data_IF_654495577897
#
_entry.id   IF_654495577897
#
_cell.length_a   1.000
_cell.length_b   1.000
_cell.length_c   1.000
_cell.angle_alpha   90.00
_cell.angle_beta   90.00
_cell.angle_gamma   90.00
#
_symmetry.space_group_name_H-M   'P 1'
#
loop_
_entity.id
_entity.type
_entity.pdbx_description
1 polymer ?
#
# COMPACT_ATOMS: atom_id res chain seq x y z
N UNK A 1 13.81 -23.57 -33.53
CA UNK A 1 13.64 -24.81 -32.46
C UNK A 1 12.38 -24.56 -31.18
N UNK A 2 11.40 -24.90 -31.84
CA UNK A 2 10.07 -24.74 -31.38
C UNK A 2 10.33 -26.21 -30.37
N UNK A 3 10.21 -25.77 -29.02
CA UNK A 3 10.46 -26.53 -27.80
C UNK A 3 8.61 -26.23 -27.25
N UNK A 4 7.69 -27.15 -27.57
CA UNK A 4 6.38 -26.57 -27.20
C UNK A 4 6.78 -26.74 -25.68
N UNK A 5 7.05 -25.78 -24.76
CA UNK A 5 7.14 -25.52 -23.56
C UNK A 5 5.58 -26.19 -23.15
N UNK A 6 5.70 -27.46 -22.56
CA UNK A 6 4.55 -27.99 -21.75
C UNK A 6 4.50 -27.33 -20.61
N UNK A 7 3.14 -27.19 -20.20
CA UNK A 7 2.55 -26.79 -18.99
C UNK A 7 3.13 -27.44 -17.66
N UNK A 8 4.14 -26.50 -16.89
CA UNK A 8 4.53 -26.86 -15.81
C UNK A 8 3.82 -28.06 -14.87
N UNK A 9 4.99 -28.75 -14.18
CA UNK A 9 3.99 -29.97 -12.95
C UNK A 9 3.63 -29.33 -12.31
N UNK A 10 2.24 -29.26 -11.83
CA UNK A 10 1.48 -28.68 -10.99
C UNK A 10 1.56 -28.60 -9.43
N UNK A 11 2.80 -29.70 -8.66
CA UNK A 11 3.11 -30.14 -7.88
C UNK A 11 4.43 -29.82 -7.44
N UNK A 12 4.97 -29.68 -8.58
CA UNK A 12 6.52 -29.17 -8.60
C UNK A 12 6.79 -27.51 -8.69
N UNK A 13 5.34 -26.48 -8.37
CA UNK A 13 4.92 -25.75 -9.17
C UNK A 13 4.50 -24.96 -8.04
N UNK A 14 3.95 -25.82 -7.41
CA UNK A 14 2.99 -25.68 -5.81
C UNK A 14 4.52 -25.54 -4.39
N UNK A 15 5.26 -26.32 -4.51
CA UNK A 15 6.42 -26.67 -3.76
C UNK A 15 7.42 -25.61 -3.92
N UNK A 16 7.69 -25.13 -5.19
CA UNK A 16 8.77 -24.12 -5.64
C UNK A 16 8.09 -23.12 -4.79
N UNK A 17 6.57 -22.47 -5.28
CA UNK A 17 6.13 -21.27 -5.10
C UNK A 17 5.59 -20.84 -3.34
N UNK A 18 5.85 -22.18 -2.75
CA UNK A 18 5.84 -22.43 -1.05
C UNK A 18 7.35 -22.55 -0.47
N UNK A 19 8.13 -22.34 -1.18
CA UNK A 19 9.60 -22.21 -0.63
C UNK A 19 10.13 -20.78 -1.01
N UNK A 20 9.56 -20.50 -2.42
CA UNK A 20 9.54 -18.58 -2.46
C UNK A 20 9.47 -17.72 -1.46
N UNK A 21 7.67 -18.13 -0.72
CA UNK A 21 7.06 -17.72 -0.08
C UNK A 21 7.84 -17.52 1.35
N UNK A 22 8.48 -18.79 1.49
CA UNK A 22 8.58 -19.56 2.78
C UNK A 22 10.44 -18.70 3.00
N UNK A 23 10.78 -18.20 2.03
CA UNK A 23 12.09 -17.55 2.24
C UNK A 23 12.00 -16.36 1.69
N UNK A 24 10.87 -15.39 1.09
CA UNK A 24 11.08 -14.05 0.72
C UNK A 24 10.09 -13.28 2.04
N UNK A 25 8.94 -14.20 2.17
CA UNK A 25 7.87 -12.93 2.81
C UNK A 25 8.62 -12.84 4.41
N UNK A 26 9.18 -13.40 5.10
CA UNK A 26 9.51 -13.00 6.55
C UNK A 26 10.43 -12.01 5.98
N UNK A 27 11.44 -11.37 5.53
CA UNK A 27 12.03 -10.64 5.34
C UNK A 27 11.76 -9.63 4.37
N UNK A 28 10.09 -9.37 3.85
CA UNK A 28 9.54 -8.13 3.31
C UNK A 28 8.55 -7.71 4.39
N UNK A 29 7.65 -8.77 5.32
CA UNK A 29 7.28 -8.23 6.38
C UNK A 29 7.88 -7.56 7.60
N UNK A 30 9.14 -7.72 7.42
CA UNK A 30 10.05 -6.91 8.65
C UNK A 30 10.42 -6.09 7.81
N UNK A 31 10.85 -5.88 6.65
CA UNK A 31 11.07 -4.83 5.68
C UNK A 31 9.98 -3.66 5.86
N UNK A 32 8.56 -4.07 5.91
CA UNK A 32 7.05 -3.38 5.58
C UNK A 32 6.84 -3.06 7.19
N UNK A 33 7.01 -3.43 8.02
CA UNK A 33 7.14 -3.18 9.30
C UNK A 33 7.59 -1.73 9.78
N UNK A 34 9.29 -1.84 9.52
CA UNK A 34 10.07 -1.01 9.39
C UNK A 34 9.93 0.53 8.91
N UNK A 35 9.22 0.34 7.86
CA UNK A 35 8.71 0.96 6.88
C UNK A 35 7.74 1.78 7.30
N UNK A 36 6.74 0.87 8.04
CA UNK A 36 5.56 1.49 8.75
C UNK A 36 5.76 2.42 9.72
N UNK A 37 6.89 1.86 10.53
CA UNK A 37 7.14 2.61 12.34
C UNK A 37 7.67 3.81 11.42
N UNK A 38 8.73 4.12 10.78
CA UNK A 38 9.10 5.27 10.06
C UNK A 38 8.23 6.14 9.08
N UNK A 39 6.95 5.76 8.75
CA UNK A 39 6.09 6.43 8.47
C UNK A 39 5.71 7.20 9.05
N UNK A 40 5.23 6.65 10.36
CA UNK A 40 4.41 7.01 12.07
C UNK A 40 4.69 7.49 12.97
N UNK A 41 5.80 6.90 12.96
CA UNK A 41 6.84 7.92 14.03
C UNK A 41 6.44 9.70 14.05
N UNK A 42 6.37 10.36 13.17
CA UNK A 42 6.86 11.48 13.09
C UNK A 42 5.27 11.87 14.31
N UNK A 43 3.92 11.24 14.22
CA UNK A 43 3.40 11.51 15.16
C UNK A 43 3.76 11.32 16.51
N UNK A 44 4.66 10.99 17.11
CA UNK A 44 5.05 10.92 18.31
C UNK A 44 5.93 11.97 18.73
N UNK A 45 6.43 12.17 18.07
CA UNK A 45 7.49 13.48 17.83
C UNK A 45 7.12 14.79 17.54
N UNK A 46 5.67 15.09 17.54
CA UNK A 46 5.17 16.19 17.73
C UNK A 46 5.17 17.30 18.74
N UNK A 47 4.99 17.14 20.19
CA UNK A 47 5.18 18.09 21.34
C UNK A 47 6.73 17.85 21.35
N UNK A 48 7.68 17.30 20.95
CA UNK A 48 8.87 17.20 20.61
C UNK A 48 9.79 18.57 20.19
N UNK A 49 8.98 18.73 18.70
CA UNK A 49 9.78 19.35 17.73
C UNK A 49 9.21 20.73 17.80
N UNK A 50 7.71 21.07 18.67
CA UNK A 50 7.72 22.24 18.67
C UNK A 50 8.26 22.96 20.52
N UNK A 51 8.25 21.91 21.14
CA UNK A 51 9.30 22.88 22.21
C UNK A 51 10.15 22.86 22.31
N UNK A 52 10.62 21.93 21.25
CA UNK A 52 12.77 22.40 20.87
C UNK A 52 13.09 22.90 19.94
N UNK A 53 12.49 22.95 18.92
CA UNK A 53 12.24 23.61 17.78
C UNK A 53 11.62 24.48 17.32
N UNK A 54 10.45 24.86 18.13
CA UNK A 54 9.65 25.91 18.08
C UNK A 54 8.44 25.50 16.39
N UNK A 55 8.70 24.22 16.27
CA UNK A 55 7.62 23.71 15.13
C UNK A 55 6.40 23.87 15.42
N UNK A 56 5.55 24.43 14.83
CA UNK A 56 4.12 24.58 15.41
C UNK A 56 3.22 23.87 15.12
N UNK A 57 1.74 23.51 14.91
CA UNK A 57 1.02 22.88 14.75
C UNK A 57 0.72 22.41 12.83
N UNK A 58 0.70 23.94 12.26
CA UNK A 58 0.43 24.27 10.75
C UNK A 58 1.98 23.51 10.31
N UNK A 59 2.95 23.97 10.79
CA UNK A 59 4.53 23.71 9.96
C UNK A 59 4.53 22.09 10.21
N UNK A 60 3.97 21.62 11.45
CA UNK A 60 4.16 19.92 11.55
C UNK A 60 3.63 19.24 10.22
N UNK A 61 2.05 20.09 10.64
CA UNK A 61 0.66 19.14 9.60
C UNK A 61 1.54 19.25 7.91
N UNK A 62 2.00 20.65 7.67
CA UNK A 62 2.71 20.84 6.47
C UNK A 62 4.10 19.75 6.49
N UNK A 63 4.76 19.47 6.78
CA UNK A 63 6.15 18.52 7.05
C UNK A 63 5.42 17.31 6.82
N UNK A 64 4.70 16.92 7.78
CA UNK A 64 4.04 15.84 7.72
C UNK A 64 3.61 15.09 6.20
N UNK A 65 2.40 15.79 5.61
CA UNK A 65 1.99 16.13 4.42
C UNK A 65 3.54 15.65 3.32
N UNK A 66 4.16 16.50 3.67
CA UNK A 66 5.05 16.98 2.32
C UNK A 66 5.67 15.53 2.08
N UNK A 67 5.74 14.67 2.85
CA UNK A 67 6.23 13.20 2.77
C UNK A 67 5.38 12.64 1.34
N UNK A 68 4.23 12.73 1.74
CA UNK A 68 3.56 11.66 0.91
C UNK A 68 3.41 12.48 -0.84
N UNK A 69 3.69 14.34 -0.66
CA UNK A 69 4.07 15.00 -2.63
C UNK A 69 5.47 14.10 -2.76
N UNK A 70 6.63 13.82 -1.96
CA UNK A 70 7.44 13.25 -2.33
C UNK A 70 7.67 11.98 -2.63
N UNK A 71 6.52 11.10 -2.14
CA UNK A 71 6.37 10.04 -2.52
C UNK A 71 5.69 9.36 -3.30
N UNK A 72 4.39 10.52 -3.71
CA UNK A 72 3.91 10.42 -4.84
C UNK A 72 4.58 10.72 -6.39
N UNK A 73 5.59 11.67 -6.16
CA UNK A 73 6.26 12.50 -7.33
C UNK A 73 7.47 11.27 -7.90
N UNK A 74 7.91 10.36 -6.69
CA UNK A 74 8.75 9.68 -7.06
C UNK A 74 8.59 8.44 -7.41
N UNK A 75 7.35 7.58 -7.17
CA UNK A 75 6.60 6.46 -6.99
C UNK A 75 6.83 6.27 -8.62
N UNK A 76 6.48 6.88 -9.46
CA UNK A 76 6.57 6.17 -10.79
C UNK A 76 7.73 5.86 -12.18
N UNK A 77 8.80 7.28 -11.72
CA UNK A 77 10.38 7.07 -11.43
C UNK A 77 10.90 5.63 -10.91
N UNK A 78 10.85 5.59 -9.86
CA UNK A 78 11.51 4.81 -9.01
C UNK A 78 11.28 3.20 -9.78
N UNK A 79 9.61 2.93 -9.69
CA UNK A 79 9.23 1.79 -10.58
C UNK A 79 9.87 1.62 -11.62
N UNK A 80 10.35 2.54 -12.78
CA UNK A 80 10.68 2.21 -13.87
C UNK A 80 12.48 2.11 -13.54
N UNK A 81 12.69 2.65 -12.64
CA UNK A 81 14.25 2.31 -12.54
C UNK A 81 14.69 0.83 -11.62
N UNK A 82 13.79 0.37 -11.14
CA UNK A 82 13.49 -1.39 -10.51
C UNK A 82 13.45 -2.12 -11.83
N UNK A 83 12.36 -2.01 -12.89
CA UNK A 83 12.35 -2.56 -13.60
C UNK A 83 13.39 -2.83 -14.51
N UNK A 84 14.48 -1.58 -14.38
CA UNK A 84 15.95 -1.03 -15.39
C UNK A 84 16.77 -2.20 -14.64
N UNK A 85 17.09 -1.83 -13.04
CA UNK A 85 18.00 -2.26 -12.31
C UNK A 85 17.67 -3.59 -11.55
N UNK A 86 16.96 -4.15 -11.67
CA UNK A 86 16.33 -5.25 -10.84
C UNK A 86 15.89 -5.06 -9.33
N UNK A 87 14.98 -6.10 -9.00
CA UNK A 87 14.26 -5.87 -7.45
C UNK A 87 15.66 -5.70 -6.49
N UNK A 88 16.79 -6.38 -6.90
CA UNK A 88 17.27 -6.71 -5.77
C UNK A 88 18.21 -5.52 -5.36
N UNK A 89 18.62 -4.62 -6.79
CA UNK A 89 19.55 -3.85 -6.27
C UNK A 89 18.83 -2.45 -6.09
N UNK A 90 17.54 -2.35 -6.32
CA UNK A 90 17.01 -1.00 -6.71
C UNK A 90 15.72 -0.73 -5.31
N UNK A 91 15.40 -2.06 -4.46
CA UNK A 91 15.45 -2.32 -2.82
C UNK A 91 16.18 -2.06 -2.12
N UNK A 92 17.46 -2.45 -2.35
CA UNK A 92 18.28 -2.33 -1.19
C UNK A 92 18.38 -0.97 -1.34
N UNK A 93 18.87 -0.28 -2.55
CA UNK A 93 18.62 1.39 -2.86
C UNK A 93 17.85 2.36 -1.76
N UNK A 94 16.79 1.96 -2.38
CA UNK A 94 15.54 2.44 -1.72
C UNK A 94 15.39 2.02 -0.03
N UNK A 95 15.99 1.16 0.91
CA UNK A 95 15.90 1.32 1.99
C UNK A 95 17.38 2.05 2.13
N UNK A 96 18.98 2.02 1.67
CA UNK A 96 19.68 2.75 2.20
C UNK A 96 18.91 4.63 2.30
N UNK A 97 18.63 4.90 1.12
CA UNK A 97 18.65 6.04 0.96
C UNK A 97 17.17 6.42 1.95
N UNK A 98 16.30 5.69 2.20
CA UNK A 98 15.61 6.00 2.94
C UNK A 98 16.10 6.11 4.56
N UNK A 99 16.70 4.75 4.85
CA UNK A 99 17.36 5.01 6.23
C UNK A 99 17.96 6.42 6.47
N UNK A 100 18.96 6.81 5.46
CA UNK A 100 19.79 8.10 5.83
C UNK A 100 18.90 9.00 5.40
N UNK A 101 18.02 9.52 5.07
CA UNK A 101 17.17 10.39 5.21
C UNK A 101 16.22 10.37 7.13
N UNK A 102 15.78 9.39 6.87
CA UNK A 102 15.00 9.21 8.36
C UNK A 102 16.23 9.54 9.58
N UNK A 103 17.60 9.07 9.40
CA UNK A 103 18.35 9.53 10.61
C UNK A 103 18.84 10.45 10.35
N UNK A 104 18.98 11.65 9.07
CA UNK A 104 19.04 12.95 8.77
C UNK A 104 17.61 14.00 9.52
N UNK A 105 16.77 13.46 9.71
CA UNK A 105 15.83 13.77 10.61
C UNK A 105 16.11 14.24 11.76
N UNK A 106 17.12 13.46 12.63
CA UNK A 106 17.35 13.68 13.77
C UNK A 106 18.58 15.03 14.29
N UNK A 107 18.47 15.89 12.64
CA UNK A 107 19.68 16.61 12.82
C UNK A 107 18.38 17.80 12.34
N UNK A 108 17.06 18.04 12.37
CA UNK A 108 16.50 19.18 12.01
C UNK A 108 16.87 20.26 13.06
N UNK A 109 16.68 21.36 12.69
CA UNK A 109 17.20 22.65 13.23
C UNK A 109 15.89 23.74 13.06
N UNK A 110 14.79 23.44 12.13
CA UNK A 110 13.83 24.32 11.91
C UNK A 110 12.92 23.65 11.26
N UNK A 111 11.77 24.28 10.97
CA UNK A 111 10.96 24.18 9.65
C UNK A 111 11.31 23.97 8.50
N UNK A 112 11.67 24.87 7.68
CA UNK A 112 12.77 24.34 6.74
C UNK A 112 13.30 23.56 5.87
N UNK A 113 14.02 22.75 7.17
CA UNK A 113 15.30 21.81 7.12
C UNK A 113 14.06 20.29 7.40
N UNK A 114 13.19 20.31 8.00
CA UNK A 114 11.82 19.34 8.20
C UNK A 114 11.23 19.56 6.78
N UNK A 115 10.86 20.57 6.32
CA UNK A 115 10.03 20.35 5.35
C UNK A 115 10.84 19.75 4.41
N UNK A 116 12.25 20.34 3.97
CA UNK A 116 13.30 19.31 2.99
C UNK A 116 13.25 18.19 3.09
N UNK A 117 13.39 17.69 4.40
CA UNK A 117 13.87 16.30 4.77
C UNK A 117 12.60 15.09 5.21
N UNK A 118 11.48 15.52 5.22
CA UNK A 118 10.12 14.93 5.31
C UNK A 118 9.81 14.64 4.05
N UNK A 119 9.96 15.64 2.22
CA UNK A 119 9.96 15.33 0.95
C UNK A 119 10.86 14.26 0.44
N UNK A 120 12.54 14.72 1.27
CA UNK A 120 13.49 13.67 0.59
C UNK A 120 13.44 12.00 1.31
N UNK A 121 12.74 12.36 2.34
CA UNK A 121 12.42 10.89 2.98
C UNK A 121 11.50 9.98 2.67
N UNK A 122 10.03 11.00 1.71
CA UNK A 122 9.20 10.35 0.95
C UNK A 122 9.60 10.00 -0.52
N UNK A 123 10.50 10.92 -1.01
CA UNK A 123 11.14 10.59 -1.51
C UNK A 123 11.91 9.49 -2.33
N UNK A 124 12.63 9.28 -1.27
CA UNK A 124 13.25 7.84 -0.92
C UNK A 124 12.61 6.71 -0.79
N UNK A 125 11.56 6.77 -0.09
CA UNK A 125 10.96 5.48 0.37
C UNK A 125 9.70 5.35 -0.53
N UNK A 126 9.95 6.24 -2.05
CA UNK A 126 8.86 6.03 -2.80
C UNK A 126 9.26 4.70 -3.59
N UNK A 127 8.47 4.06 -4.28
CA UNK A 127 8.52 3.05 -4.84
C UNK A 127 8.80 1.15 -4.20
N UNK A 128 8.93 1.40 -2.64
CA UNK A 128 8.91 0.11 -1.75
C UNK A 128 7.93 -0.72 -2.04
N UNK A 129 6.99 -0.18 -1.71
CA UNK A 129 5.04 -1.09 -2.05
C UNK A 129 4.73 -1.25 -3.32
N UNK A 130 5.29 -1.25 -4.41
CA UNK A 130 4.91 -1.25 -5.68
C UNK A 130 6.42 -2.05 -6.43
N UNK A 131 7.65 -1.53 -5.88
CA UNK A 131 8.52 -2.51 -5.69
C UNK A 131 8.76 -4.18 -5.38
N UNK A 132 8.04 -4.41 -4.44
CA UNK A 132 8.11 -6.06 -3.73
C UNK A 132 6.30 -6.40 -4.39
N UNK A 133 5.38 -5.63 -5.06
CA UNK A 133 4.34 -6.04 -5.94
C UNK A 133 5.07 -6.98 -7.21
N UNK A 134 5.96 -5.64 -7.27
CA UNK A 134 6.77 -6.33 -8.86
C UNK A 134 7.51 -7.52 -8.85
N UNK A 135 8.24 -7.40 -7.82
CA UNK A 135 8.91 -8.67 -6.95
C UNK A 135 8.18 -10.18 -6.97
N UNK A 136 6.79 -9.77 -6.14
CA UNK A 136 5.56 -11.18 -6.48
C UNK A 136 5.88 -11.05 -7.75
N UNK A 137 5.27 -10.60 -9.13
CA UNK A 137 5.14 -11.02 -10.09
C UNK A 137 5.96 -11.43 -10.58
N UNK A 138 7.28 -11.35 -10.91
CA UNK A 138 8.55 -12.08 -11.20
C UNK A 138 8.35 -13.28 -10.62
N UNK A 139 8.20 -13.79 -9.52
CA UNK A 139 8.57 -14.97 -8.17
C UNK A 139 7.51 -15.60 -7.76
N UNK A 140 6.39 -15.52 -8.15
CA UNK A 140 4.94 -16.23 -8.00
C UNK A 140 4.03 -15.94 -9.16
N UNK A 141 3.07 -17.70 -9.42
CA UNK A 141 2.51 -17.41 -10.08
C UNK A 141 1.25 -16.83 -9.44
N UNK A 142 0.23 -16.28 -10.42
CA UNK A 142 -0.89 -15.43 -10.19
C UNK A 142 -1.79 -15.83 -8.89
N UNK A 143 -2.26 -17.39 -9.41
CA UNK A 143 -2.55 -18.00 -8.32
C UNK A 143 -2.05 -17.92 -6.95
N UNK A 144 -1.04 -17.51 -6.72
CA UNK A 144 -0.28 -17.23 -5.31
C UNK A 144 0.01 -16.03 -4.87
N UNK A 145 0.05 -14.90 -5.74
CA UNK A 145 0.28 -13.69 -5.39
C UNK A 145 -0.62 -13.19 -4.49
N UNK A 146 -1.71 -13.43 -4.32
CA UNK A 146 -3.26 -12.85 -3.56
C UNK A 146 -2.71 -13.49 -1.90
N UNK A 147 -2.35 -14.54 -2.21
CA UNK A 147 -1.60 -14.77 -1.07
C UNK A 147 -0.51 -14.63 0.04
N UNK A 148 0.33 -14.28 -0.74
CA UNK A 148 1.82 -13.54 -0.47
C UNK A 148 1.68 -12.42 -0.01
N UNK A 149 0.60 -11.23 -1.43
CA UNK A 149 0.11 -10.51 -0.96
C UNK A 149 -0.56 -9.89 0.91
N UNK A 150 -1.60 -11.42 1.11
CA UNK A 150 -2.30 -10.94 2.21
C UNK A 150 -1.10 -10.96 3.06
N UNK A 151 0.05 -11.63 3.30
CA UNK A 151 0.84 -11.78 4.32
C UNK A 151 1.96 -10.69 4.43
N UNK A 152 2.40 -10.47 3.58
CA UNK A 152 3.08 -9.14 2.99
C UNK A 152 2.49 -7.79 4.05
N UNK A 153 1.14 -7.35 3.62
CA UNK A 153 -0.01 -6.10 4.36
C UNK A 153 0.25 -6.45 6.12
N UNK A 154 -0.19 -8.09 6.11
CA UNK A 154 -0.08 -8.24 7.93
C UNK A 154 1.21 -7.30 8.38
N UNK A 155 2.10 -6.89 8.06
CA UNK A 155 3.17 -6.25 8.44
C UNK A 155 2.96 -4.92 9.29
N UNK A 156 1.75 -4.39 8.13
CA UNK A 156 1.15 -2.68 8.84
C UNK A 156 0.14 -3.08 9.61
N UNK A 157 -0.66 -4.31 9.70
CA UNK A 157 -1.04 -4.43 10.96
C UNK A 157 -0.34 -4.71 12.52
N UNK A 158 0.45 -5.04 12.02
CA UNK A 158 1.63 -5.29 13.29
C UNK A 158 2.54 -4.66 13.46
N UNK A 159 3.15 -3.21 12.36
CA UNK A 159 3.74 -2.16 12.68
C UNK A 159 2.93 -0.87 13.55
N UNK A 160 1.28 -1.32 12.90
CA UNK A 160 0.52 -0.21 13.58
C UNK A 160 0.24 -0.37 15.65
N UNK A 161 0.61 -1.68 15.89
CA UNK A 161 0.29 -2.08 17.02
C UNK A 161 1.73 -2.13 17.72
N UNK A 162 3.14 -2.21 17.58
CA UNK A 162 4.20 -1.91 17.74
C UNK A 162 4.75 -0.38 17.91
N UNK A 163 4.27 0.53 16.85
CA UNK A 163 5.18 1.68 16.45
C UNK A 163 5.24 2.68 18.31
N UNK A 164 3.82 2.08 18.56
CA UNK A 164 3.56 2.82 19.78
C UNK A 164 4.77 2.71 20.80
N UNK A 165 4.67 1.47 21.56
CA UNK A 165 5.72 1.20 22.24
C UNK A 165 7.38 1.29 21.85
N UNK A 166 7.37 1.08 20.69
CA UNK A 166 8.68 1.31 19.93
C UNK A 166 9.23 2.66 19.81
N UNK A 167 8.48 3.26 19.36
CA UNK A 167 8.90 4.93 19.13
C UNK A 167 8.80 5.84 20.43
N UNK A 168 7.75 5.27 21.72
CA UNK A 168 8.16 5.69 22.75
C UNK A 168 8.81 5.65 23.97
N UNK A 169 9.13 3.72 23.67
CA UNK A 169 10.58 3.68 24.47
C UNK A 169 12.28 4.19 23.98
N UNK A 170 12.11 4.69 22.61
CA UNK A 170 12.93 5.20 22.13
C UNK A 170 13.08 6.83 22.22
N UNK A 171 12.05 7.59 22.89
CA UNK A 171 11.53 8.67 22.97
C UNK A 171 12.46 8.82 24.11
N UNK A 172 12.43 8.08 25.41
CA UNK A 172 12.28 7.47 26.38
C UNK A 172 14.37 7.60 26.77
N UNK A 173 15.01 7.30 25.31
CA UNK A 173 16.00 7.48 25.44
C UNK A 173 17.05 8.96 25.86
N UNK A 174 18.03 8.72 26.66
CA UNK A 174 18.97 9.92 26.81
C UNK A 174 20.83 9.64 26.37
N UNK A 175 20.92 10.45 25.89
CA UNK A 175 22.68 10.37 25.96
C UNK A 175 23.24 11.24 24.72
N UNK A 176 24.80 11.77 25.17
CA UNK A 176 24.94 12.27 24.11
C UNK A 176 24.71 13.59 23.51
N UNK A 177 24.19 13.94 24.57
CA UNK A 177 23.63 15.81 24.13
C UNK A 177 22.31 15.78 23.16
N UNK A 178 21.89 14.57 23.11
CA UNK A 178 20.50 14.28 21.81
C UNK A 178 19.48 14.49 23.03
N UNK A 179 18.07 14.42 22.18
CA UNK A 179 17.02 14.49 22.94
C UNK A 179 16.39 13.03 22.36
N UNK A 180 15.70 13.03 23.11
CA UNK A 180 15.10 11.30 22.80
C UNK A 180 14.83 10.79 21.61
N UNK A 181 14.07 12.21 20.48
CA UNK A 181 13.29 12.32 19.51
C UNK A 181 14.58 12.31 18.49
N UNK A 182 15.64 12.65 18.50
CA UNK A 182 17.04 12.37 17.83
C UNK A 182 17.66 10.92 17.43
N UNK A 183 17.26 10.33 18.84
CA UNK A 183 17.36 8.80 18.85
C UNK A 183 16.69 8.31 18.75
N UNK A 184 15.59 8.66 18.45
CA UNK A 184 14.37 7.72 17.66
C UNK A 184 14.68 7.71 16.29
N UNK A 185 14.75 8.71 15.50
CA UNK A 185 15.45 8.82 14.20
C UNK A 185 16.46 7.85 13.62
N UNK A 186 17.34 8.41 14.61
CA UNK A 186 18.76 7.92 14.30
C UNK A 186 18.52 5.93 14.28
N UNK A 187 18.26 5.51 15.23
CA UNK A 187 17.75 4.23 15.61
C UNK A 187 17.20 3.43 14.63
N UNK A 188 16.16 4.01 14.46
CA UNK A 188 14.92 3.34 13.05
C UNK A 188 15.48 3.93 11.75
N UNK A 189 15.63 4.78 11.53
CA UNK A 189 17.12 4.81 10.40
C UNK A 189 17.99 4.17 9.94
N UNK A 190 19.04 3.62 11.20
CA UNK A 190 20.05 2.79 11.13
C UNK A 190 19.38 1.40 11.04
N UNK A 191 18.37 0.71 11.37
CA UNK A 191 17.30 -0.64 11.25
C UNK A 191 16.91 -0.50 10.16
N UNK A 192 16.65 0.32 9.21
CA UNK A 192 16.72 0.45 7.34
C UNK A 192 17.54 0.16 7.13
N UNK A 193 19.11 1.04 7.20
CA UNK A 193 20.55 0.21 7.09
C UNK A 193 20.97 -0.77 7.26
N UNK A 194 20.78 -1.02 8.41
CA UNK A 194 21.15 -3.06 9.00
C UNK A 194 20.55 -3.39 7.84
N UNK A 195 19.27 -3.52 7.66
CA UNK A 195 17.88 -4.42 6.93
C UNK A 195 18.37 -4.19 5.13
N UNK A 196 18.56 -3.33 4.75
CA UNK A 196 19.67 -2.92 3.39
C UNK A 196 20.46 -4.27 2.94
N UNK A 197 21.27 -4.01 3.92
CA UNK A 197 22.35 -5.55 4.02
C UNK A 197 22.28 -6.79 4.19
N UNK A 198 20.66 -6.88 4.76
CA UNK A 198 20.00 -8.22 4.78
C UNK A 198 19.18 -8.33 3.78
N UNK A 199 19.20 -7.70 3.16
CA UNK A 199 18.09 -7.48 1.47
C UNK A 199 18.81 -7.64 0.45
N UNK A 200 20.25 -6.73 0.55
CA UNK A 200 21.67 -7.37 -0.63
C UNK A 200 21.94 -8.78 -0.54
N UNK A 201 22.39 -9.39 0.49
CA UNK A 201 22.69 -10.60 0.47
C UNK A 201 21.67 -11.84 0.75
N UNK A 202 19.97 -11.68 0.77
CA UNK A 202 19.64 -12.19 0.69
C UNK A 202 18.83 -12.57 -0.63
N UNK A 203 18.18 -11.36 -0.86
CA UNK A 203 17.44 -11.43 -1.93
C UNK A 203 18.25 -11.51 -3.67
N UNK A 204 17.34 -12.18 -4.37
CA UNK A 204 17.93 -12.87 -6.18
C UNK A 204 17.04 -11.83 -6.91
N UNK A 205 17.44 -11.22 -8.20
CA UNK A 205 16.94 -10.14 -8.67
C UNK A 205 16.00 -11.21 -9.44
N UNK A 206 16.38 -12.84 -10.20
CA UNK A 206 15.38 -13.73 -10.93
C UNK A 206 15.50 -15.15 -10.28
N UNK A 207 14.35 -15.99 -10.44
CA UNK A 207 14.22 -17.17 -9.82
C UNK A 207 15.44 -18.26 -10.48
N UNK A 208 16.07 -17.99 -11.70
CA UNK A 208 17.24 -18.73 -11.93
C UNK A 208 18.70 -18.59 -11.19
N UNK A 209 19.00 -17.36 -9.84
CA UNK A 209 19.87 -17.11 -9.28
C UNK A 209 19.76 -17.98 -8.05
N UNK A 210 18.24 -18.42 -7.65
CA UNK A 210 18.24 -18.98 -6.22
C UNK A 210 19.20 -20.28 -6.18
N UNK A 211 19.54 -20.59 -5.52
CA UNK A 211 20.59 -21.74 -5.12
C UNK A 211 19.65 -22.55 -4.19
N UNK A 212 19.02 -22.19 -3.73
CA UNK A 212 18.08 -23.01 -2.48
C UNK A 212 16.06 -23.49 -3.33
N UNK A 213 16.50 -22.79 -4.76
CA UNK A 213 15.81 -23.73 -5.60
C UNK A 213 15.99 -24.67 -6.12
N UNK A 214 16.05 -25.85 -6.47
CA UNK A 214 16.07 -26.82 -7.75
C UNK A 214 15.73 -26.88 -8.77
N UNK A 215 16.74 -27.23 -10.15
CA UNK A 215 16.66 -26.55 -11.27
C UNK A 215 14.98 -26.66 -11.78
N UNK A 216 14.70 -28.20 -11.88
CA UNK A 216 13.24 -28.22 -11.77
C UNK A 216 11.91 -27.22 -11.30
N UNK A 217 12.68 -26.82 -10.09
CA UNK A 217 11.63 -25.75 -9.61
C UNK A 217 11.52 -24.50 -10.05
N UNK A 218 13.12 -24.19 -10.58
CA UNK A 218 13.41 -22.93 -11.43
C UNK A 218 12.42 -23.17 -12.37
N UNK A 219 12.54 -23.62 -13.18
CA UNK A 219 12.67 -24.19 -14.89
C UNK A 219 10.58 -23.88 -14.36
N UNK A 220 9.76 -24.74 -13.58
CA UNK A 220 8.57 -24.60 -13.47
C UNK A 220 8.41 -23.25 -12.90
N UNK A 221 9.25 -22.50 -12.40
CA UNK A 221 8.77 -21.03 -11.85
C UNK A 221 8.64 -19.90 -13.22
N UNK A 222 9.91 -20.50 -14.14
CA UNK A 222 9.77 -19.64 -15.23
C UNK A 222 9.31 -19.54 -16.44
N UNK A 223 8.49 -20.98 -16.21
CA UNK A 223 7.66 -21.27 -17.28
C UNK A 223 6.34 -20.86 -17.31
N UNK A 224 5.85 -21.11 -15.99
CA UNK A 224 4.64 -19.90 -15.28
C UNK A 224 4.43 -18.86 -15.81
N UNK A 225 5.75 -18.13 -15.10
CA UNK A 225 5.55 -16.56 -15.34
C UNK A 225 5.26 -16.16 -16.79
N UNK A 226 6.44 -17.04 -17.44
CA UNK A 226 6.50 -16.56 -18.82
C UNK A 226 5.21 -16.73 -19.91
N UNK A 227 4.47 -17.99 -19.70
CA UNK A 227 3.14 -18.16 -20.09
C UNK A 227 2.12 -17.20 -19.67
N UNK A 228 2.53 -16.55 -18.37
CA UNK A 228 1.18 -15.57 -17.64
C UNK A 228 1.64 -14.46 -18.55
N UNK A 229 3.11 -13.90 -18.62
CA UNK A 229 3.21 -12.71 -19.49
C UNK A 229 2.50 -13.01 -20.75
N UNK A 230 3.11 -13.94 -22.00
CA UNK A 230 2.56 -13.97 -23.04
C UNK A 230 1.18 -14.02 -22.97
N UNK A 231 0.29 -14.51 -22.09
CA UNK A 231 -0.86 -14.44 -22.15
C UNK A 231 -1.00 -13.44 -21.72
N UNK A 232 -0.37 -12.16 -20.94
CA UNK A 232 -0.75 -10.68 -20.97
C UNK A 232 -0.78 -9.57 -22.05
N UNK A 233 0.22 -10.31 -23.22
CA UNK A 233 0.82 -9.38 -23.92
C UNK A 233 -0.20 -9.40 -24.98
N UNK A 234 -0.65 -10.84 -25.23
CA UNK A 234 -1.85 -11.13 -26.05
C UNK A 234 -2.70 -10.57 -25.86
N UNK A 235 -3.36 -10.36 -24.53
CA UNK A 235 -4.61 -9.76 -24.05
C UNK A 235 -4.46 -8.48 -24.12
N UNK A 236 -3.52 -7.65 -24.74
CA UNK A 236 -3.42 -5.94 -24.82
C UNK A 236 -4.53 -5.15 -25.46
N UNK A 237 -5.20 -4.71 -24.67
CA UNK A 237 -5.79 -3.79 -24.51
C UNK A 237 -4.93 -2.51 -24.25
N UNK A 238 -5.65 -1.48 -25.66
CA UNK A 238 -4.82 0.04 -25.09
C UNK A 238 -5.71 0.74 -23.84
N UNK A 239 -4.18 0.96 -23.04
CA UNK A 239 -4.63 1.50 -21.59
C UNK A 239 -5.42 2.93 -21.70
N UNK A 240 -6.53 2.99 -20.86
CA UNK A 240 -6.99 4.11 -21.00
C UNK A 240 -6.21 5.49 -20.39
N UNK A 241 -6.21 6.90 -20.78
CA UNK A 241 -5.74 7.71 -20.02
C UNK A 241 -6.13 7.74 -18.66
N UNK A 242 -5.37 8.42 -18.05
CA UNK A 242 -5.46 8.39 -16.70
C UNK A 242 -6.87 9.80 -16.41
N UNK A 243 -6.49 10.88 -17.14
CA UNK A 243 -7.64 11.24 -17.34
C UNK A 243 -9.09 11.06 -17.64
N UNK A 244 -9.28 10.34 -18.33
CA UNK A 244 -10.35 9.19 -18.69
C UNK A 244 -11.04 8.87 -18.19
N UNK A 245 -9.99 8.45 -17.20
CA UNK A 245 -10.62 6.87 -16.15
C UNK A 245 -10.94 8.09 -14.88
N UNK A 246 -10.51 8.94 -14.58
CA UNK A 246 -10.94 10.07 -13.39
C UNK A 246 -12.34 10.95 -13.79
N UNK A 247 -11.92 10.98 -15.45
CA UNK A 247 -14.04 11.51 -15.72
C UNK A 247 -15.19 10.72 -15.72
N UNK A 248 -14.76 9.01 -15.24
CA UNK A 248 -15.69 8.13 -14.70
C UNK A 248 -16.20 8.51 -13.67
N UNK A 249 -17.47 8.91 -13.50
CA UNK A 249 -18.25 9.30 -12.36
C UNK A 249 -17.88 8.11 -10.98
N UNK A 250 -18.29 7.13 -11.29
CA UNK A 250 -18.24 5.52 -10.51
C UNK A 250 -16.60 6.08 -9.98
N UNK A 251 -15.79 5.90 -11.12
CA UNK A 251 -14.32 5.58 -10.58
C UNK A 251 -13.88 7.02 -9.91
N UNK A 252 -14.38 8.07 -9.96
CA UNK A 252 -14.23 9.38 -8.99
C UNK A 252 -14.95 9.35 -7.78
N UNK A 253 -16.16 8.72 -7.88
CA UNK A 253 -16.96 8.11 -6.56
C UNK A 253 -16.05 7.37 -5.92
N UNK A 254 -15.05 6.24 -6.18
CA UNK A 254 -14.23 5.13 -6.14
C UNK A 254 -13.01 6.08 -5.06
N UNK A 255 -12.51 6.33 -5.85
CA UNK A 255 -11.36 7.98 -5.79
C UNK A 255 -11.85 8.56 -4.12
N UNK A 256 -12.84 9.16 -4.32
CA UNK A 256 -13.52 10.02 -3.19
C UNK A 256 -13.50 9.37 -1.86
N UNK A 257 -14.33 8.12 -1.80
CA UNK A 257 -14.60 7.14 -0.81
C UNK A 257 -13.43 7.16 -0.04
N UNK A 258 -12.14 6.50 -0.89
CA UNK A 258 -10.93 5.96 -0.71
C UNK A 258 -10.64 6.80 0.20
N UNK A 259 -10.21 8.27 -0.70
CA UNK A 259 -9.80 9.33 -0.05
C UNK A 259 -10.17 9.69 1.09
N UNK A 260 -11.19 9.92 1.08
CA UNK A 260 -12.26 10.16 3.05
C UNK A 260 -11.40 8.86 4.06
N UNK A 261 -10.91 7.96 3.81
CA UNK A 261 -11.23 6.42 4.50
C UNK A 261 -9.57 7.21 5.02
N UNK A 262 -8.67 7.15 3.90
CA UNK A 262 -7.43 7.57 4.16
C UNK A 262 -7.22 8.89 4.98
N UNK A 263 -7.95 9.79 4.18
CA UNK A 263 -7.70 11.17 5.25
C UNK A 263 -7.96 11.18 6.73
N UNK A 264 -8.96 10.33 7.27
CA UNK A 264 -9.34 9.83 8.67
C UNK A 264 -7.92 9.02 9.11
N UNK A 265 -7.45 7.75 8.74
CA UNK A 265 -6.84 7.05 9.18
C UNK A 265 -5.54 8.10 9.17
N UNK A 266 -4.99 8.87 8.21
CA UNK A 266 -3.44 9.75 8.45
C UNK A 266 -3.86 10.49 9.79
N UNK A 267 -4.80 11.06 9.68
CA UNK A 267 -5.03 12.45 10.49
C UNK A 267 -5.50 11.77 11.81
N UNK A 268 -6.39 10.64 12.27
CA UNK A 268 -6.11 10.31 13.76
C UNK A 268 -4.65 9.45 13.72
N UNK A 269 -3.75 8.89 12.65
CA UNK A 269 -2.45 8.91 13.17
C UNK A 269 -1.82 9.56 13.80
N UNK A 270 -1.63 10.81 13.10
CA UNK A 270 -0.42 11.91 13.41
C UNK A 270 -1.25 12.73 14.52
N UNK A 271 -1.95 12.72 14.81
CA UNK A 271 -2.93 13.08 16.05
C UNK A 271 -3.28 12.42 17.42
N UNK A 272 -3.17 10.91 17.30
CA UNK A 272 -3.43 10.48 18.50
C UNK A 272 -2.16 10.41 19.28
N UNK A 273 -1.40 10.27 19.20
CA UNK A 273 -0.36 10.46 20.72
C UNK A 273 -0.06 11.68 20.83
N UNK A 274 -0.71 12.92 20.65
CA UNK A 274 -0.73 14.03 20.88
C UNK A 274 -2.43 14.41 21.69
N UNK A 275 -3.23 13.53 21.44
CA UNK A 275 -4.03 13.45 22.24
C UNK A 275 -4.29 13.21 23.24
N UNK A 276 -3.77 11.36 23.40
CA UNK A 276 -3.08 10.82 24.80
C UNK A 276 -2.39 11.28 25.49
N UNK A 277 -1.64 12.40 25.14
CA UNK A 277 -0.61 13.42 26.35
C UNK A 277 -1.36 14.33 26.81
N UNK A 278 -2.56 14.37 26.38
CA UNK A 278 -3.13 15.65 26.83
C UNK A 278 -4.55 14.62 27.98
N UNK A 279 -4.12 13.26 28.25
CA UNK A 279 -4.91 12.13 28.95
C UNK A 279 -4.52 12.77 30.59
N UNK A 280 -2.94 13.22 30.97
CA UNK A 280 -2.06 13.81 31.47
C UNK A 280 -0.94 13.78 32.37
N UNK A 281 0.00 13.74 32.86
CA UNK A 281 1.16 13.10 32.92
C UNK A 281 2.25 12.37 32.52
N UNK A 282 1.45 11.94 31.39
CA UNK A 282 2.14 10.67 30.69
C UNK A 282 3.30 10.70 30.26
N UNK A 283 4.12 10.03 30.33
CA UNK A 283 5.54 9.08 29.87
C UNK A 283 5.44 9.04 28.86
N UNK A 284 6.19 9.55 27.51
CA UNK A 284 6.30 8.91 26.33
C UNK A 284 6.09 7.48 25.71
N UNK A 285 6.81 6.94 26.51
CA UNK A 285 6.48 4.84 26.40
C UNK A 285 4.86 4.75 27.33
N UNK A 286 4.43 5.24 27.96
CA UNK A 286 3.02 5.29 27.90
C UNK A 286 1.81 5.83 27.20
N UNK A 287 2.51 6.82 26.32
CA UNK A 287 1.85 7.64 25.52
C UNK A 287 1.64 6.29 24.24
N UNK A 288 3.24 6.01 23.90
CA UNK A 288 3.26 4.81 23.17
C UNK A 288 2.16 3.36 23.43
N UNK A 289 2.59 3.38 24.52
CA UNK A 289 1.63 1.74 24.82
C UNK A 289 -0.42 1.91 24.89
N UNK A 290 -0.52 3.26 25.25
CA UNK A 290 -2.00 3.48 24.59
C UNK A 290 -2.65 3.77 23.25
N UNK A 291 -1.48 4.41 22.89
CA UNK A 291 -1.49 4.54 21.22
C UNK A 291 -1.57 3.02 20.39
N UNK A 292 -1.08 1.98 20.96
CA UNK A 292 -1.59 0.62 20.31
C UNK A 292 -2.78 0.12 20.43
N UNK A 293 -3.25 0.65 21.49
CA UNK A 293 -5.29 0.09 21.40
C UNK A 293 -6.09 0.40 20.74
N UNK A 294 -6.21 1.76 20.00
CA UNK A 294 -7.40 2.10 18.93
C UNK A 294 -6.44 0.96 17.54
N UNK A 295 -5.37 0.64 17.37
CA UNK A 295 -5.14 0.01 16.16
C UNK A 295 -5.36 -1.75 16.72
N UNK A 296 -4.93 -2.12 17.81
CA UNK A 296 -5.53 -3.74 18.23
C UNK A 296 -6.77 -3.97 18.29
N UNK A 297 -7.61 -3.02 18.28
CA UNK A 297 -9.40 -3.08 18.57
C UNK A 297 -9.48 -3.00 17.43
N UNK A 298 -9.30 -2.20 16.02
CA UNK A 298 -9.39 -2.01 14.99
C UNK A 298 -9.21 -3.05 13.56
N UNK A 299 -7.96 -3.84 14.51
CA UNK A 299 -7.54 -5.26 13.73
C UNK A 299 -8.39 -6.22 13.79
N UNK A 300 -8.82 -6.65 15.20
CA UNK A 300 -9.67 -7.51 15.58
C UNK A 300 -10.87 -7.28 14.98
N UNK A 301 -11.53 -5.50 15.04
CA UNK A 301 -13.32 -5.42 14.62
C UNK A 301 -12.98 -5.59 12.81
N UNK A 302 -12.17 -5.45 12.52
CA UNK A 302 -11.51 -4.79 11.02
C UNK A 302 -11.82 -7.18 10.49
N UNK A 303 -11.46 -7.87 11.28
CA UNK A 303 -11.79 -9.05 10.54
C UNK A 303 -12.72 -9.56 10.97
N UNK A 304 -13.26 -9.63 12.03
CA UNK A 304 -14.54 -9.59 12.74
C UNK A 304 -16.10 -9.00 11.56
N UNK A 305 -15.86 -8.33 11.31
CA UNK A 305 -16.69 -7.40 10.54
C UNK A 305 -16.28 -7.96 8.69
N UNK A 306 -15.49 -8.20 8.53
CA UNK A 306 -14.92 -8.87 6.83
C UNK A 306 -15.67 -10.26 6.92
N UNK A 307 -15.42 -10.91 8.43
CA UNK A 307 -16.10 -12.41 8.29
C UNK A 307 -17.42 -11.83 8.16
N UNK A 308 -18.36 -11.09 8.66
CA UNK A 308 -20.09 -10.63 9.19
C UNK A 308 -20.51 -10.42 7.34
N UNK A 309 -19.52 -9.33 6.86
CA UNK A 309 -19.95 -9.00 5.62
C UNK A 309 -19.91 -9.66 4.82
N UNK A 310 -18.85 -10.81 4.46
CA UNK A 310 -18.94 -11.84 3.78
C UNK A 310 -19.94 -12.94 3.55
N UNK A 311 -20.74 -13.06 4.79
CA UNK A 311 -21.94 -13.87 4.75
C UNK A 311 -23.36 -12.87 3.99
N UNK A 312 -23.58 -11.61 4.53
CA UNK A 312 -24.49 -10.66 3.77
C UNK A 312 -24.06 -9.88 2.36
N UNK A 313 -25.31 -9.86 1.68
CA UNK A 313 -24.38 -9.47 0.27
C UNK A 313 -24.23 -7.62 0.08
N UNK A 314 -24.69 -6.71 1.22
CA UNK A 314 -25.11 -5.53 1.05
C UNK A 314 -23.56 -5.21 1.35
N UNK A 315 -22.56 -4.75 0.03
CA UNK A 315 -21.35 -4.34 0.87
C UNK A 315 -21.20 -3.35 1.17
N UNK A 316 -22.02 -2.33 0.22
CA UNK A 316 -22.27 -0.63 0.59
C UNK A 316 -22.71 -0.54 1.70
N UNK A 317 -23.81 -1.33 2.72
CA UNK A 317 -24.40 -0.51 3.81
C UNK A 317 -23.49 -1.18 4.54
N UNK A 318 -22.70 -1.88 4.76
CA UNK A 318 -21.19 -2.29 5.74
C UNK A 318 -20.42 -1.28 5.65
N UNK A 319 -20.10 -0.81 4.25
CA UNK A 319 -19.01 0.84 4.51
C UNK A 319 -19.43 1.55 4.59
N UNK A 320 -20.63 2.18 4.16
CA UNK A 320 -21.35 2.65 4.90
C UNK A 320 -21.85 3.09 6.47
N UNK A 321 -21.92 1.71 7.20
CA UNK A 321 -22.35 1.64 8.19
C UNK A 321 -20.67 1.91 9.53
N UNK A 322 -19.52 1.30 9.02
CA UNK A 322 -18.16 1.46 9.11
C UNK A 322 -17.87 3.48 9.32
N UNK A 323 -18.36 3.87 7.93
CA UNK A 323 -17.95 5.43 7.88
C UNK A 323 -19.01 5.92 9.00
N UNK A 324 -20.17 5.90 9.43
CA UNK A 324 -20.82 6.19 10.34
C UNK A 324 -20.03 5.89 11.45
N UNK A 325 -19.71 4.92 11.69
CA UNK A 325 -19.39 4.97 13.41
C UNK A 325 -18.16 5.43 13.59
N UNK A 326 -17.26 5.45 12.36
CA UNK A 326 -16.24 6.27 11.80
C UNK A 326 -16.36 8.03 12.54
N UNK A 327 -17.17 8.53 11.78
CA UNK A 327 -17.55 9.63 11.89
C UNK A 327 -18.14 10.23 13.30
N UNK A 328 -19.30 9.10 13.85
CA UNK A 328 -19.21 9.13 15.13
C UNK A 328 -18.23 9.36 16.46
N UNK A 329 -17.50 8.31 16.51
CA UNK A 329 -16.40 8.58 17.07
C UNK A 329 -15.56 9.67 16.82
N UNK A 330 -15.51 10.41 16.14
CA UNK A 330 -14.41 11.57 15.74
C UNK A 330 -15.44 12.58 16.09
N UNK A 331 -16.22 12.51 15.74
CA UNK A 331 -17.82 13.83 16.57
C UNK A 331 -17.44 13.84 18.03
N UNK A 332 -17.42 12.37 18.61
CA UNK A 332 -17.76 12.12 20.42
C UNK A 332 -16.36 12.72 21.26
N UNK A 333 -15.29 12.26 20.35
CA UNK A 333 -14.12 12.70 20.91
C UNK A 333 -13.83 14.36 21.28
N UNK A 334 -14.85 14.94 20.50
CA UNK A 334 -14.38 16.36 20.64
C UNK A 334 -15.52 16.90 21.94
N UNK A 335 -16.17 16.29 22.29
CA UNK A 335 -17.58 16.64 23.60
C UNK A 335 -17.13 16.18 25.06
N UNK A 336 -16.20 15.60 24.86
CA UNK A 336 -15.82 15.35 25.95
C UNK A 336 -14.54 15.19 27.04
N UNK A 337 -13.90 15.31 28.15
CA UNK A 337 -12.47 14.95 28.20
C UNK A 337 -11.64 14.61 27.58
N UNK A 338 -10.05 14.36 28.19
CA UNK A 338 -9.48 13.57 27.22
C UNK A 338 -9.11 11.93 27.45
N UNK A 339 -9.70 11.79 28.60
CA UNK A 339 -10.33 9.92 28.11
C UNK A 339 -11.29 9.82 27.57
N UNK A 340 -12.42 10.24 27.82
CA UNK A 340 -13.67 9.95 26.58
C UNK A 340 -13.16 9.98 25.32
N UNK A 341 -12.47 11.18 24.74
CA UNK A 341 -11.96 11.39 23.92
C UNK A 341 -10.69 10.35 23.44
N UNK A 342 -10.44 9.91 23.93
CA UNK A 342 -9.31 8.53 23.61
C UNK A 342 -10.28 7.63 23.62
N UNK A 343 -11.76 7.22 24.81
CA UNK A 343 -12.08 5.80 24.10
C UNK A 343 -12.85 5.99 22.68
N UNK A 344 -13.54 7.68 22.57
CA UNK A 344 -14.10 8.23 21.45
C UNK A 344 -13.24 7.66 20.16
N UNK A 345 -12.14 7.72 19.93
CA UNK A 345 -10.93 7.53 18.84
C UNK A 345 -10.85 6.11 18.74
N UNK A 346 -10.83 5.40 20.06
CA UNK A 346 -11.02 3.99 19.70
C UNK A 346 -12.18 2.95 19.26
N UNK A 347 -12.97 3.89 19.29
CA UNK A 347 -14.17 3.67 18.50
C UNK A 347 -14.44 3.71 17.26
N UNK A 348 -14.03 4.81 16.71
CA UNK A 348 -13.61 5.26 15.15
C UNK A 348 -12.84 4.76 14.76
N UNK A 349 -11.61 4.30 15.31
CA UNK A 349 -10.76 3.25 15.05
C UNK A 349 -11.20 1.67 14.54
N UNK A 350 -12.25 1.71 14.66
CA UNK A 350 -13.13 0.73 14.32
C UNK A 350 -13.67 0.71 13.29
N UNK A 351 -14.65 2.19 12.88
CA UNK A 351 -14.93 2.11 11.83
C UNK A 351 -13.98 2.18 11.02
N UNK A 352 -13.17 3.28 10.51
CA UNK A 352 -12.24 3.46 9.58
C UNK A 352 -11.48 2.40 9.11
N UNK A 353 -10.54 1.46 10.19
CA UNK A 353 -9.93 0.07 9.45
C UNK A 353 -11.17 -0.39 8.94
N UNK A 354 -11.85 -0.96 9.36
CA UNK A 354 -12.66 -2.02 8.88
C UNK A 354 -13.70 -1.17 7.63
N UNK A 355 -13.82 -0.23 7.80
CA UNK A 355 -13.95 0.81 5.89
C UNK A 355 -13.03 0.50 5.29
N UNK A 356 -12.23 0.96 5.74
CA UNK A 356 -10.25 0.19 4.68
C UNK A 356 -10.82 -0.96 3.68
N UNK A 357 -10.79 -2.23 5.03
CA UNK A 357 -10.89 -3.73 4.32
C UNK A 357 -12.27 -3.40 3.17
N UNK A 358 -13.28 -3.16 3.92
CA UNK A 358 -15.00 -3.73 3.23
C UNK A 358 -14.83 -2.86 2.07
N UNK A 359 -14.30 -1.60 1.80
CA UNK A 359 -14.22 -0.88 0.46
C UNK A 359 -13.77 -2.00 -0.86
N UNK A 360 -12.64 -2.03 -1.07
CA UNK A 360 -11.78 -2.81 -1.85
C UNK A 360 -12.72 -3.82 -2.85
N UNK A 361 -13.76 -4.87 -2.28
CA UNK A 361 -14.60 -5.57 -2.82
C UNK A 361 -15.69 -4.49 -3.52
N UNK A 362 -15.61 -3.84 -3.47
CA UNK A 362 -16.46 -2.72 -4.42
C UNK A 362 -16.06 -2.32 -5.93
N UNK A 363 -15.19 -1.72 -5.99
CA UNK A 363 -14.46 -1.54 -7.32
C UNK A 363 -14.09 -2.71 -7.71
N UNK A 364 -13.44 -3.37 -7.10
CA UNK A 364 -13.22 -5.14 -8.01
C UNK A 364 -14.12 -5.57 -8.22
N UNK A 365 -15.55 -5.53 -7.61
CA UNK A 365 -16.93 -6.15 -8.23
C UNK A 365 -17.44 -5.26 -9.99
N UNK A 366 -17.21 -4.13 -9.38
CA UNK A 366 -17.89 -3.38 -10.75
C UNK A 366 -16.67 -3.17 -12.03
N UNK A 367 -15.51 -3.23 -12.17
CA UNK A 367 -14.11 -3.27 -12.67
C UNK A 367 -14.17 -4.47 -14.09
N UNK A 368 -13.92 -4.11 -14.89
CA UNK A 368 -13.36 -5.34 -15.99
C UNK A 368 -12.16 -5.27 -15.72
N UNK A 369 -11.74 -6.85 -15.99
CA UNK A 369 -10.47 -7.52 -15.49
C UNK A 369 -9.75 -6.52 -16.30
N UNK A 370 -9.69 -5.66 -17.18
CA UNK A 370 -8.83 -5.73 -18.51
C UNK A 370 -7.97 -4.19 -17.96
N UNK A 371 -8.74 -3.01 -17.03
CA UNK A 371 -8.49 -1.79 -16.48
C UNK A 371 -8.66 -2.04 -14.58
N UNK A 372 -9.32 -3.29 -14.47
CA UNK A 372 -9.17 -3.04 -12.82
C UNK A 372 -7.77 -2.42 -12.21
N UNK A 373 -6.49 -3.26 -12.86
CA UNK A 373 -5.41 -3.02 -11.47
C UNK A 373 -4.83 -1.17 -12.25
N UNK A 374 -5.36 -0.93 -13.24
CA UNK A 374 -5.20 1.01 -13.53
C UNK A 374 -6.10 1.78 -12.64
N UNK A 375 -7.27 1.31 -12.53
CA UNK A 375 -8.29 1.78 -11.25
C UNK A 375 -7.98 1.95 -10.12
N UNK A 376 -7.32 0.73 -9.40
CA UNK A 376 -7.10 0.46 -8.45
C UNK A 376 -6.14 0.77 -7.98
N UNK A 377 -5.27 0.80 -8.97
CA UNK A 377 -3.69 2.07 -8.48
C UNK A 377 -4.05 3.26 -8.51
N UNK A 378 -4.89 4.03 -9.48
CA UNK A 378 -5.45 5.29 -9.36
C UNK A 378 -6.27 5.38 -8.39
N UNK A 379 -6.95 4.59 -7.72
CA UNK A 379 -8.01 4.72 -6.11
C UNK A 379 -7.05 5.17 -5.28
N UNK A 380 -5.83 4.27 -5.23
CA UNK A 380 -4.87 4.27 -4.18
C UNK A 380 -3.99 4.88 -4.13
N UNK A 381 -3.70 6.11 -5.66
CA UNK A 381 -2.73 6.93 -5.70
C UNK A 381 -3.81 8.54 -4.62
N UNK A 382 -5.28 8.94 -5.52
CA UNK A 382 -5.72 9.81 -5.10
C UNK A 382 -6.04 9.51 -3.61
N UNK A 383 -6.04 8.26 -2.45
CA UNK A 383 -6.24 7.87 -0.87
C UNK A 383 -4.95 8.29 -0.73
N UNK A 384 -4.28 8.21 -1.05
CA UNK A 384 -2.75 8.52 -0.30
C UNK A 384 -2.81 10.24 -0.51
N UNK A 385 -3.25 11.42 -1.19
CA UNK A 385 -3.66 12.45 -1.11
C UNK A 385 -3.93 12.90 0.42
N UNK A 386 -4.64 11.88 0.69
CA UNK A 386 -5.36 12.20 2.00
C UNK A 386 -4.07 12.20 3.42
N UNK A 387 -3.37 11.51 3.13
CA UNK A 387 -2.09 11.78 3.81
C UNK A 387 -1.04 13.04 3.81
N UNK A 388 -1.35 13.81 2.55
CA UNK A 388 -0.95 14.78 2.64
C UNK A 388 -2.17 16.10 3.10
N UNK A 389 -3.07 15.67 2.25
CA UNK A 389 -4.52 16.87 2.90
C UNK A 389 -5.01 16.60 4.68
N UNK A 390 -5.09 15.68 5.19
CA UNK A 390 -4.91 15.19 6.55
C UNK A 390 -4.32 16.28 7.23
N UNK A 391 -2.98 15.78 7.22
CA UNK A 391 -1.92 16.69 8.15
C UNK A 391 -1.81 17.86 8.25
N UNK A 392 -2.13 18.28 6.68
CA UNK A 392 -1.94 19.75 6.56
C UNK A 392 -2.97 20.44 6.82
N UNK A 393 -3.93 19.93 6.71
CA UNK A 393 -5.58 20.84 6.99
C UNK A 393 -5.74 20.99 8.81
N UNK A 394 -5.16 19.76 9.62
CA UNK A 394 -5.49 19.25 10.82
C UNK A 394 -4.48 20.58 11.17
N UNK A 395 -3.15 20.82 11.30
CA UNK A 395 -2.17 21.59 11.83
C UNK A 395 -2.69 22.81 11.08
N UNK A 396 -2.97 23.12 10.22
CA UNK A 396 -3.56 24.51 9.97
C UNK A 396 -4.66 24.88 10.90
N UNK A 397 -6.08 24.33 10.87
CA UNK A 397 -6.92 24.53 11.91
C UNK A 397 -6.67 24.56 13.17
N UNK A 398 -5.88 23.75 13.72
CA UNK A 398 -5.15 23.48 14.95
C UNK A 398 -4.37 24.83 15.17
N UNK A 399 -3.59 25.34 14.67
CA UNK A 399 -3.17 26.48 14.95
C UNK A 399 -3.76 27.75 14.55
N UNK A 400 -4.75 27.84 14.05
CA UNK A 400 -5.86 28.78 13.55
C UNK A 400 -6.84 29.21 15.12
N UNK A 401 -7.26 28.37 15.42
CA UNK A 401 -8.37 27.88 16.36
C UNK A 401 -7.85 27.56 17.76
N UNK A 402 -6.62 27.48 18.04
CA UNK A 402 -5.77 26.83 19.23
C UNK A 402 -6.55 25.79 19.68
N UNK A 403 -7.25 24.63 18.70
CA UNK A 403 -8.10 23.51 19.00
C UNK A 403 -7.97 22.67 17.97
N UNK A 404 -7.67 21.43 18.38
CA UNK A 404 -7.46 20.19 17.65
C UNK A 404 -9.20 19.81 17.02
N UNK A 405 -10.22 20.01 17.85
CA UNK A 405 -11.35 19.86 17.25
C UNK A 405 -11.87 20.19 16.19
N UNK A 406 -11.56 21.63 15.63
CA UNK A 406 -11.96 21.58 13.72
C UNK A 406 -11.30 20.84 13.24
N UNK A 407 -10.02 19.65 13.07
CA UNK A 407 -9.76 18.79 12.62
C UNK A 407 -10.87 17.70 12.89
N UNK A 408 -10.92 17.51 13.88
CA UNK A 408 -11.89 16.27 14.24
C UNK A 408 -13.02 16.42 13.77
N UNK A 409 -14.18 17.80 13.51
CA UNK A 409 -15.10 17.70 13.05
C UNK A 409 -14.90 17.36 11.35
N UNK A 410 -13.95 17.83 10.78
CA UNK A 410 -13.70 18.22 9.45
C UNK A 410 -13.26 15.99 8.82
N UNK A 411 -12.77 15.60 9.75
CA UNK A 411 -12.97 13.96 9.64
C UNK A 411 -14.17 13.90 10.17
N UNK A 412 -15.25 13.57 10.60
CA UNK A 412 -15.98 13.51 11.03
C UNK A 412 -17.18 13.82 9.81
N UNK A 413 -17.12 14.66 9.52
CA UNK A 413 -17.69 15.58 8.30
C UNK A 413 -17.73 14.73 6.63
N UNK A 414 -16.26 14.85 6.40
CA UNK A 414 -16.07 13.63 5.54
C UNK A 414 -16.14 12.73 5.14
N UNK A 415 -16.27 11.51 6.74
CA UNK A 415 -16.37 10.22 6.53
C UNK A 415 -17.98 10.21 6.52
N UNK A 416 -18.87 11.40 7.11
CA UNK A 416 -20.47 11.07 6.82
C UNK A 416 -20.56 11.43 5.65
N UNK A 417 -19.96 12.41 4.92
CA UNK A 417 -20.08 12.22 3.14
C UNK A 417 -19.78 11.31 2.59
N UNK A 418 -18.70 10.81 3.03
CA UNK A 418 -18.68 9.23 2.25
C UNK A 418 -19.37 8.20 3.00
N UNK A 419 -20.02 8.27 3.59
CA UNK A 419 -21.01 7.41 4.21
C UNK A 419 -22.46 7.10 3.40
N UNK A 420 -22.74 8.22 3.05
CA UNK A 420 -23.92 8.56 2.14
C UNK A 420 -23.75 8.17 0.66
N UNK A 421 -21.97 8.74 0.08
CA UNK A 421 -21.80 8.51 -1.23
C UNK A 421 -21.61 7.25 -1.60
N UNK A 422 -21.06 5.89 -0.45
CA UNK A 422 -21.18 4.79 -1.05
C UNK A 422 -22.06 3.56 -1.61
N UNK A 423 -23.41 4.87 -1.10
CA UNK A 423 -24.78 3.98 -1.84
C UNK A 423 -24.89 4.70 -2.98
N UNK A 424 -24.10 5.33 -3.94
CA UNK A 424 -23.91 5.55 -4.90
C UNK A 424 -23.12 5.08 -5.94
N UNK A 425 -22.40 4.09 -5.27
CA UNK A 425 -21.26 3.28 -5.90
C UNK A 425 -21.53 1.78 -6.30
N UNK A 426 -21.46 1.68 -7.40
CA UNK A 426 -22.02 0.21 -8.00
C UNK A 426 -21.04 -0.65 -8.10
N UNK A 427 -21.78 -1.73 -7.47
CA UNK A 427 -21.55 -3.08 -7.38
C UNK A 427 -21.31 -3.90 -8.24
N UNK A 428 -21.52 -3.52 -9.11
CA UNK A 428 -22.24 -4.56 -10.54
C UNK A 428 -21.69 -4.06 -11.31
N UNK A 429 -20.93 -4.54 -12.75
CA UNK A 429 -20.83 -4.31 -13.94
C UNK A 429 -21.89 -3.23 -14.49
N UNK A 430 -21.60 -2.45 -15.28
CA UNK A 430 -22.49 -1.75 -16.45
C UNK A 430 -22.84 -2.63 -17.43
N UNK A 431 -24.20 -3.36 -17.12
CA UNK A 431 -24.77 -4.38 -18.56
C UNK A 431 -25.33 -3.13 -19.84
N UNK A 432 -24.10 -3.08 -20.60
CA UNK A 432 -24.56 -2.26 -21.60
C UNK A 432 -22.73 -1.55 -22.12
N UNK A 433 -21.86 -2.10 -21.79
CA UNK A 433 -20.89 -2.00 -22.79
C UNK A 433 -20.99 -2.72 -23.78
N UNK A 434 -21.53 -2.89 -24.97
CA UNK A 434 -21.22 -3.64 -26.24
C UNK A 434 -20.06 -4.08 -26.24
N UNK A 435 -19.93 -5.80 -25.77
CA UNK A 435 -18.40 -6.26 -26.43
C UNK A 435 -18.63 -5.71 -27.95
N UNK A 436 -17.13 -4.62 -28.49
CA UNK A 436 -17.06 -4.68 -29.43
C UNK A 436 -17.28 -5.49 -30.38
N UNK A 437 -18.23 -5.45 -30.81
CA UNK A 437 -18.03 -6.86 -32.00
C UNK A 437 -17.16 -6.51 -32.87
N UNK A 438 -15.86 -6.68 -32.55
CA UNK A 438 -14.72 -7.12 -34.33
C UNK A 438 -15.07 -8.41 -34.34
N UNK A 439 -15.55 -8.06 -35.64
CA UNK A 439 -15.87 -9.58 -36.51
C UNK A 439 -14.76 -10.20 -36.42
N UNK A 440 -14.35 -11.56 -35.70
CA UNK A 440 -13.81 -12.39 -35.76
C UNK A 440 -13.96 -13.22 -36.93
N UNK A 441 -12.51 -12.91 -38.17
CA UNK A 441 -13.21 -13.46 -39.24
C UNK A 441 -12.71 -14.82 -39.11
N UNK A 442 -13.42 -15.61 -39.64
CA UNK A 442 -13.30 -16.80 -39.29
C UNK A 442 -12.20 -17.17 -39.92
N UNK A 443 -11.14 -17.48 -39.55
CA UNK A 443 -9.20 -18.34 -40.25
C UNK A 443 -9.99 -18.84 -40.66
N UNK A 444 -10.11 -18.88 -42.43
CA UNK A 444 -10.57 -19.52 -43.68
C UNK A 444 -9.35 -20.68 -43.11
N UNK A 445 -9.47 -21.53 -42.84
CA UNK A 445 -8.57 -22.93 -43.03
C UNK A 445 -8.52 -23.25 -44.34
N UNK A 446 -7.25 -22.75 -45.33
CA UNK A 446 -7.22 -23.10 -46.70
C UNK A 446 -7.27 -24.64 -46.43
N UNK A 447 -7.85 -25.13 -47.24
CA UNK A 447 -7.74 -26.79 -48.08
C UNK A 447 -6.61 -27.37 -48.42
N UNK A 448 -5.59 -28.46 -47.86
CA UNK A 448 -4.66 -28.56 -48.31
C UNK A 448 -4.79 -29.56 -49.11
N UNK A 449 -4.32 -28.88 -50.89
CA UNK A 449 -4.77 -29.70 -52.02
C UNK A 449 -3.39 -31.08 -51.42
N UNK A 450 -4.41 -32.14 -51.52
CA UNK A 450 -3.82 -33.60 -51.40
C UNK A 450 -3.50 -34.00 -53.06
N UNK A 451 -3.26 -33.46 -53.97
CA UNK A 451 -3.05 -34.33 -55.18
C UNK A 451 -1.56 -34.79 -55.13
N UNK A 452 -1.93 -36.27 -54.91
CA UNK A 452 -1.38 -37.68 -55.18
C UNK A 452 -1.83 -38.15 -56.46
N UNK A 453 -1.25 -37.66 -58.01
CA UNK A 453 -1.82 -38.27 -58.83
C UNK A 453 -0.68 -39.49 -59.13
N UNK A 454 0.08 -40.93 -58.94
CA UNK A 454 0.63 -41.94 -59.66
C UNK A 454 0.16 -41.97 -60.67
N UNK A 455 0.86 -41.67 -62.14
CA UNK A 455 0.94 -42.30 -63.22
C UNK A 455 2.02 -43.00 -63.76
N UNK A 456 2.24 -44.16 -63.95
CA UNK A 456 3.41 -44.77 -64.56
C UNK A 456 3.01 -44.85 -65.74
N UNK A 457 4.21 -44.94 -66.73
CA UNK A 457 4.25 -45.48 -68.00
C UNK A 457 5.25 -45.41 -69.21
N UNK A 458 6.49 -45.83 -69.54
CA UNK A 458 6.84 -46.04 -70.61
C UNK A 458 7.79 -45.52 -71.45
N UNK A 459 8.58 -45.46 -71.77
CA UNK A 459 9.31 -45.72 -73.40
C UNK A 459 9.40 -44.85 -73.86
N UNK A 460 11.15 -44.76 -74.74
CA UNK A 460 11.42 -44.82 -75.56
C UNK A 460 12.48 -43.54 -76.10
N UNK A 461 14.08 -44.31 -75.84
CA UNK A 461 14.51 -44.53 -76.54
C UNK A 461 15.31 -43.88 -78.09
N UNK A 462 16.22 -43.23 -78.18
CA UNK A 462 16.84 -42.83 -79.25
C UNK A 462 17.45 -41.77 -80.04
N UNK A 463 18.34 -40.96 -79.23
CA UNK A 463 20.03 -41.11 -80.01
C UNK A 463 20.44 -40.19 -79.48
#
# INVERSE_FOLDING_TARGET
>A
LNTVQSSPDPTVLARAAAKVKRHVLPLFVVMFIVNYIDRVNIGFVRSHLETDLGIGAAAYGLGAGLFFIGYALFEVPSNLLLQRYGARAWLTRIMFTWGAAAMAMAFVQGETSFYVLRFILGAAEAGFFPGIIYYFTQWLPASERGKAMAIFLSGSAIASVISGPVSGALLSVSGLSLHGWQWMFLIEGFASIVLCGFVWFWLQSHPRQASWLSEEEKQALVSAIALEQLAREAAQVSRPSMFTLLADKQIALFCFIYFSIALTIYGATFWLPSMIKQMGSLGDFQVGLFNSIPWLISIVAMYGFAALASKWKHQQAWVSLMLVIAAFGMFMSTTGGPVFAFVAICFAAIGFKAASALFWPIPQGYLDARIAAAVIALINSVGNLGGFVAPTTFGFLEQTTGSIQGGLYGLAATSLIAAVVVFFARTAPRSGVPASTVPVEPVVSQPRDSHHTLRSGQQGAIS
#
